data_IF_300992316762
#
_entry.id   IF_300992316762
#
_cell.length_a   1.000
_cell.length_b   1.000
_cell.length_c   1.000
_cell.angle_alpha   90.00
_cell.angle_beta   90.00
_cell.angle_gamma   90.00
#
_symmetry.space_group_name_H-M   'P 1'
#
loop_
_entity.id
_entity.type
_entity.pdbx_description
1 polymer ?
#
# COMPACT_ATOMS: atom_id res chain seq x y z
N UNK A 1 18.76 5.41 -5.35
CA UNK A 1 17.32 6.24 -5.57
C UNK A 1 16.88 6.39 -3.87
N UNK A 2 16.57 7.37 -3.07
CA UNK A 2 15.96 7.03 -1.82
C UNK A 2 14.15 7.34 -1.73
N UNK A 3 13.27 5.87 -1.87
CA UNK A 3 12.88 5.49 -2.26
C UNK A 3 11.39 5.76 -1.37
N UNK A 4 12.09 6.65 -0.05
CA UNK A 4 11.08 7.39 0.92
C UNK A 4 10.49 9.17 0.62
N UNK A 5 11.30 9.05 -0.30
CA UNK A 5 10.81 10.30 -1.38
C UNK A 5 9.36 10.37 -2.00
N UNK A 6 8.62 8.71 -2.37
CA UNK A 6 7.24 8.21 -2.77
C UNK A 6 6.76 8.34 -1.61
N UNK A 7 6.89 8.82 -0.17
CA UNK A 7 5.60 8.37 1.00
C UNK A 7 5.25 9.95 0.99
N UNK A 8 3.98 9.78 1.35
CA UNK A 8 3.15 11.26 1.59
C UNK A 8 1.87 10.83 2.75
N UNK A 9 2.24 11.74 3.73
CA UNK A 9 1.53 10.99 4.88
C UNK A 9 0.69 12.93 5.36
N UNK A 10 -0.49 11.98 6.22
CA UNK A 10 -1.35 13.12 6.56
C UNK A 10 -2.22 13.89 5.89
N UNK A 11 -2.37 15.69 5.86
CA UNK A 11 -3.29 16.04 5.25
C UNK A 11 -2.42 16.36 3.70
N UNK A 12 -1.32 16.04 3.39
CA UNK A 12 -0.77 16.38 1.88
C UNK A 12 -1.28 15.21 1.35
N UNK A 13 -1.71 14.18 1.44
CA UNK A 13 -2.26 12.88 0.85
C UNK A 13 -2.82 13.28 -0.44
N UNK A 14 -4.07 13.96 -0.18
CA UNK A 14 -5.21 13.99 -1.30
C UNK A 14 -4.23 15.22 -2.53
N UNK A 15 -4.15 15.98 -2.31
CA UNK A 15 -3.30 17.28 -3.09
C UNK A 15 -2.12 16.48 -3.75
N UNK A 16 -1.61 15.67 -3.03
CA UNK A 16 -0.37 14.26 -3.64
C UNK A 16 -0.60 13.49 -4.64
N UNK A 17 -1.69 13.01 -4.41
CA UNK A 17 -2.48 12.15 -5.20
C UNK A 17 -3.27 12.97 -6.43
N UNK A 18 -3.69 14.50 -6.27
CA UNK A 18 -4.33 14.91 -7.25
C UNK A 18 -3.08 15.07 -8.00
N UNK A 19 -2.09 15.99 -7.60
CA UNK A 19 -1.12 16.20 -8.70
C UNK A 19 -0.56 14.89 -9.21
N UNK A 20 -0.73 14.05 -8.98
CA UNK A 20 0.22 12.58 -9.67
C UNK A 20 -1.02 12.56 -11.16
N UNK A 21 -2.37 12.15 -10.36
CA UNK A 21 -3.21 12.11 -11.49
C UNK A 21 -3.20 13.01 -12.43
N UNK A 22 -2.92 14.61 -12.31
CA UNK A 22 -2.66 15.31 -13.73
C UNK A 22 -1.20 15.14 -14.56
N UNK A 23 -0.55 14.46 -14.60
CA UNK A 23 0.68 13.98 -15.18
C UNK A 23 0.68 12.56 -15.45
N UNK A 24 -0.26 11.39 -15.07
CA UNK A 24 0.06 10.30 -14.96
C UNK A 24 -1.94 9.91 -15.81
N UNK A 25 -2.07 10.15 -17.22
CA UNK A 25 -2.82 9.72 -17.75
C UNK A 25 -3.48 8.40 -17.37
N UNK A 26 -3.06 7.42 -17.06
CA UNK A 26 -3.35 5.77 -16.93
C UNK A 26 -2.79 5.63 -15.13
N UNK A 27 -3.00 6.70 -14.44
CA UNK A 27 -2.63 6.41 -12.79
C UNK A 27 -3.73 5.18 -12.12
N UNK A 28 -3.03 4.12 -11.50
CA UNK A 28 -4.42 3.49 -10.66
C UNK A 28 -4.09 3.73 -9.66
N UNK A 29 -4.86 3.63 -8.52
CA UNK A 29 -4.86 3.73 -6.73
C UNK A 29 -5.72 2.41 -6.22
N UNK A 30 -4.41 2.14 -5.24
CA UNK A 30 -5.22 1.15 -4.68
C UNK A 30 -4.96 1.15 -2.95
N UNK A 31 -5.82 0.30 -2.22
CA UNK A 31 -5.63 0.68 -0.81
C UNK A 31 -5.51 -0.68 -0.44
N UNK A 32 -4.56 -0.81 0.88
CA UNK A 32 -4.45 -1.79 1.49
C UNK A 32 -4.31 -1.94 2.67
N UNK A 33 -3.96 -2.78 3.76
CA UNK A 33 -3.04 -2.79 4.85
C UNK A 33 -1.61 -3.54 4.77
N UNK A 34 -1.71 -4.50 3.97
CA UNK A 34 0.26 -4.87 3.81
C UNK A 34 0.65 -4.96 5.27
N UNK A 35 0.30 -5.71 6.26
CA UNK A 35 0.67 -6.11 7.46
C UNK A 35 0.75 -7.52 8.04
N UNK A 36 1.83 -8.38 8.28
CA UNK A 36 2.82 -7.56 7.38
C UNK A 36 2.85 -7.90 5.80
N UNK A 37 4.12 -7.39 5.36
CA UNK A 37 4.33 -6.77 3.67
C UNK A 37 4.69 -8.56 3.76
N UNK A 38 4.14 -8.96 2.40
CA UNK A 38 4.13 -10.34 1.92
C UNK A 38 4.55 -9.97 0.59
N UNK A 39 5.24 -11.44 -0.64
CA UNK A 39 5.66 -11.40 -1.70
C UNK A 39 4.35 -11.53 -2.38
N UNK A 40 3.20 -12.18 -2.07
CA UNK A 40 1.93 -11.76 -2.49
C UNK A 40 1.42 -10.23 -2.58
N UNK A 41 1.87 -9.56 -1.88
CA UNK A 41 1.27 -8.06 -2.09
C UNK A 41 2.39 -7.42 -3.16
N UNK A 42 3.47 -7.90 -3.32
CA UNK A 42 4.30 -7.35 -4.17
C UNK A 42 3.91 -7.57 -5.77
N UNK A 43 4.08 -9.24 -5.95
CA UNK A 43 2.69 -9.48 -7.49
C UNK A 43 1.67 -8.95 -7.60
N UNK A 44 0.81 -8.57 -6.64
CA UNK A 44 -0.29 -7.80 -6.83
C UNK A 44 -0.11 -6.15 -6.93
N UNK A 45 0.47 -6.07 -6.58
CA UNK A 45 0.66 -4.46 -6.75
C UNK A 45 1.21 -4.44 -8.19
N UNK A 46 2.45 -5.25 -8.89
CA UNK A 46 2.95 -5.50 -10.26
C UNK A 46 1.75 -5.66 -11.35
N UNK A 47 1.06 -6.72 -10.16
CA UNK A 47 -0.23 -6.52 -11.63
C UNK A 47 -1.21 -5.32 -12.13
N UNK A 48 -1.50 -4.77 -10.67
CA UNK A 48 -2.54 -3.30 -10.49
C UNK A 48 -1.19 -2.07 -11.61
N UNK A 49 -0.01 -2.68 -11.47
CA UNK A 49 0.98 -1.68 -12.57
C UNK A 49 0.89 -1.80 -13.63
N UNK A 50 0.32 -2.69 -14.04
CA UNK A 50 0.29 -3.63 -16.20
C UNK A 50 -0.37 -2.84 -16.42
N UNK A 51 -0.40 -2.11 -17.44
CA UNK A 51 -1.26 -1.29 -17.79
C UNK A 51 -1.54 0.34 -17.71
N UNK A 52 -0.73 0.69 -16.56
CA UNK A 52 -1.14 2.05 -15.75
C UNK A 52 0.44 2.84 -15.90
N UNK A 53 0.13 3.88 -16.59
CA UNK A 53 1.43 4.66 -15.87
C UNK A 53 2.06 4.92 -14.71
N UNK A 54 1.32 5.17 -13.74
CA UNK A 54 1.47 5.02 -12.40
C UNK A 54 1.27 4.29 -11.20
N UNK A 55 1.24 3.68 -10.01
CA UNK A 55 0.87 3.16 -9.33
C UNK A 55 0.56 3.87 -7.77
N UNK A 56 -0.48 4.66 -7.07
CA UNK A 56 -0.13 4.97 -5.69
C UNK A 56 -0.93 3.91 -4.95
N UNK A 57 -0.38 3.87 -3.84
CA UNK A 57 -1.05 2.96 -2.95
C UNK A 57 -1.10 4.02 -1.61
N UNK A 58 -2.67 3.26 -1.02
CA UNK A 58 -2.90 4.03 0.58
C UNK A 58 -3.17 2.82 1.39
N UNK A 59 -1.66 3.01 2.55
CA UNK A 59 -1.47 2.24 3.74
C UNK A 59 -2.67 2.69 4.38
N UNK A 60 -3.34 1.72 4.79
CA UNK A 60 -4.00 2.05 5.96
C UNK A 60 -3.97 1.29 7.11
N UNK A 61 -4.40 1.54 8.39
CA UNK A 61 -4.42 0.89 10.06
C UNK A 61 -5.25 -0.12 9.59
N UNK A 62 -5.28 -1.53 10.06
CA UNK A 62 -5.18 -2.90 10.43
C UNK A 62 -6.49 -2.64 11.50
N UNK A 63 -7.18 -3.52 12.15
CA UNK A 63 -7.27 -3.80 13.41
C UNK A 63 -6.17 -4.73 14.02
N UNK A 64 -5.40 -4.12 15.34
CA UNK A 64 -3.99 -5.02 15.79
C UNK A 64 -3.09 -4.74 15.05
N UNK A 65 -2.32 -3.83 14.29
CA UNK A 65 -0.91 -3.75 13.69
C UNK A 65 0.19 -4.55 13.67
N UNK A 66 0.61 -5.68 13.48
CA UNK A 66 2.02 -6.10 13.39
C UNK A 66 3.11 -5.66 13.17
N UNK A 67 3.15 -4.56 12.61
CA UNK A 67 4.17 -3.71 11.63
C UNK A 67 3.85 -1.81 12.25
N UNK A 68 4.73 -1.26 12.29
CA UNK A 68 3.48 0.21 12.47
C UNK A 68 3.32 0.66 10.95
N UNK A 69 2.33 1.81 10.58
CA UNK A 69 2.25 2.30 9.71
C UNK A 69 3.21 2.75 9.07
N UNK A 70 4.11 3.41 9.47
CA UNK A 70 5.74 3.96 9.00
C UNK A 70 6.08 2.99 8.15
N UNK A 71 6.33 1.58 8.84
CA UNK A 71 7.40 0.69 8.62
C UNK A 71 6.89 -0.26 7.33
N UNK A 72 5.49 -0.15 6.90
CA UNK A 72 4.86 -0.53 6.04
C UNK A 72 4.56 0.16 5.07
N UNK A 73 4.75 1.39 4.86
CA UNK A 73 5.32 2.67 4.21
C UNK A 73 5.91 2.37 3.48
N UNK A 74 7.20 2.30 3.89
CA UNK A 74 8.77 2.24 3.77
C UNK A 74 9.09 0.76 3.35
N UNK A 75 8.53 0.07 3.36
CA UNK A 75 8.20 -1.67 2.48
C UNK A 75 7.50 -1.34 1.00
N UNK A 76 6.12 -0.68 1.19
CA UNK A 76 5.58 -0.39 0.00
C UNK A 76 6.73 0.48 -0.71
N UNK A 77 6.45 1.37 -0.58
CA UNK A 77 7.68 2.45 -1.62
C UNK A 77 8.64 1.69 -2.04
N UNK A 78 9.81 0.69 -1.72
CA UNK A 78 10.83 -0.11 -1.95
C UNK A 78 10.45 -1.03 -3.03
N UNK A 79 8.99 -1.13 -2.77
CA UNK A 79 8.70 -2.05 -4.38
C UNK A 79 8.83 -1.30 -5.59
N UNK A 80 9.48 -1.78 -7.09
CA UNK A 80 9.66 -0.99 -8.20
C UNK A 80 8.17 -0.62 -8.70
N UNK A 81 7.35 -1.26 -8.55
CA UNK A 81 5.84 -0.94 -9.36
C UNK A 81 5.11 0.47 -8.68
N UNK A 82 5.98 0.51 -7.21
CA UNK A 82 4.82 1.78 -6.47
C UNK A 82 5.10 3.09 -6.86
N UNK A 83 4.67 4.03 -7.71
CA UNK A 83 5.34 5.52 -7.65
C UNK A 83 4.71 6.42 -6.75
N UNK A 84 3.73 6.19 -5.80
CA UNK A 84 3.60 7.03 -4.76
C UNK A 84 3.12 6.13 -3.50
N UNK A 85 3.10 6.35 -2.53
CA UNK A 85 2.77 5.85 -0.66
C UNK A 85 2.18 6.90 -0.47
N UNK A 86 0.66 6.79 0.05
CA UNK A 86 -0.13 7.68 1.01
C UNK A 86 -0.49 7.09 1.78
N UNK A 87 -0.22 7.70 3.38
CA UNK A 87 -0.40 7.52 4.65
C UNK A 87 -1.32 8.45 5.32
N UNK A 88 -2.83 8.53 5.62
CA UNK A 88 -3.86 9.70 5.39
C UNK A 88 -3.53 10.23 7.10
N UNK A 89 -3.45 9.40 8.05
CA UNK A 89 -3.47 9.91 9.09
C UNK A 89 -4.71 10.51 9.47
N UNK A 90 -5.97 9.69 8.79
CA UNK A 90 -7.67 10.19 9.00
C UNK A 90 -7.72 11.28 8.16
N UNK A 91 -7.56 11.33 7.44
CA UNK A 91 -7.47 12.35 6.35
C UNK A 91 -8.64 11.59 5.49
N UNK A 92 -9.49 11.59 4.59
CA UNK A 92 -10.32 11.33 3.89
C UNK A 92 -9.48 11.02 2.01
N UNK A 93 -10.05 10.15 2.14
CA UNK A 93 -9.03 10.27 0.56
C UNK A 93 -10.00 9.89 -0.34
N UNK A 94 -9.45 10.12 -1.85
CA UNK A 94 -10.78 10.04 -3.01
C UNK A 94 -10.62 8.17 -3.05
N UNK A 95 -11.82 8.22 -3.77
CA UNK A 95 -12.10 6.78 -4.26
C UNK A 95 -10.71 6.01 -5.14
N UNK A 96 -10.71 4.59 -4.63
CA UNK A 96 -9.36 3.68 -5.36
C UNK A 96 -10.12 3.39 -6.40
N UNK A 97 -9.62 2.71 -7.25
CA UNK A 97 -9.84 1.89 -8.28
C UNK A 97 -9.64 0.26 -7.63
N UNK A 98 -9.13 0.09 -6.75
CA UNK A 98 -9.32 -1.43 -6.15
C UNK A 98 -8.71 -1.46 -4.04
N UNK A 99 -9.78 -2.10 -3.74
CA UNK A 99 -9.27 -2.38 -2.34
C UNK A 99 -8.86 -3.74 -1.91
N UNK A 100 -8.09 -4.17 -1.00
CA UNK A 100 -7.31 -5.14 -0.68
C UNK A 100 -7.08 -5.77 0.59
N UNK A 101 -8.29 -4.48 1.84
CA UNK A 101 -8.19 -4.67 2.76
C UNK A 101 -8.35 -6.10 3.43
N UNK A 102 -9.36 -6.92 2.68
CA UNK A 102 -10.53 -8.47 3.43
C UNK A 102 -9.12 -9.11 2.75
N UNK A 103 -8.60 -9.13 1.78
CA UNK A 103 -7.70 -10.18 1.35
C UNK A 103 -6.23 -10.14 1.99
N UNK A 104 -5.80 -8.72 2.80
CA UNK A 104 -5.01 -8.52 3.45
C UNK A 104 -5.00 -9.36 4.96
N UNK A 105 -5.90 -9.12 5.14
CA UNK A 105 -6.56 -9.98 6.44
C UNK A 105 -6.27 -11.16 6.94
N UNK A 106 -7.20 -11.69 5.75
CA UNK A 106 -6.87 -13.26 5.53
C UNK A 106 -5.58 -13.25 5.00
N UNK A 107 -4.95 -12.76 4.25
CA UNK A 107 -3.18 -12.95 3.65
C UNK A 107 -2.67 -13.17 5.29
N UNK A 108 -2.92 -12.32 6.18
CA UNK A 108 -2.40 -11.90 7.96
C UNK A 108 -2.71 -13.62 8.54
N UNK A 109 -3.72 -14.09 8.69
CA UNK A 109 -4.27 -14.87 9.30
C UNK A 109 -3.47 -16.18 9.18
N UNK A 110 -3.58 -16.46 7.87
CA UNK A 110 -2.82 -17.58 6.91
C UNK A 110 -1.59 -17.35 7.45
N UNK A 111 -0.80 -16.91 7.58
CA UNK A 111 1.04 -16.07 7.58
C UNK A 111 0.72 -16.67 9.02
N UNK A 112 0.09 -16.00 9.85
CA UNK A 112 0.01 -16.14 11.23
C UNK A 112 -0.05 -17.10 11.67
N UNK A 113 -0.41 -18.10 11.31
CA UNK A 113 -0.99 -19.66 11.39
C UNK A 113 0.49 -19.92 11.40
N UNK A 114 0.62 -19.96 9.83
CA UNK A 114 1.74 -20.91 9.51
C UNK A 114 3.16 -20.83 10.32
N UNK A 115 3.41 -19.50 10.63
CA UNK A 115 4.31 -19.01 11.52
C UNK A 115 4.75 -19.65 13.02
N UNK A 116 3.28 -19.85 13.68
CA UNK A 116 2.38 -20.41 14.77
C UNK A 116 2.92 -21.99 14.75
N UNK A 117 2.76 -22.63 13.51
CA UNK A 117 2.81 -24.46 13.05
C UNK A 117 3.85 -24.57 13.08
N UNK A 118 5.35 -23.76 12.57
CA UNK A 118 6.77 -24.27 12.84
C UNK A 118 7.66 -23.68 14.03
N UNK A 119 7.20 -22.99 15.27
CA UNK A 119 7.44 -22.46 15.96
C UNK A 119 7.23 -23.89 17.61
N UNK A 120 6.22 -24.63 17.15
CA UNK A 120 5.25 -25.59 18.10
C UNK A 120 6.67 -27.03 17.80
#
# INVERSE_FOLDING_TARGET
MDTRAKIVSGPSCASSLEQLRRTSPSLRVVSGYFDPVLASHAQRLEAERAGAEALAVIVLEPPEPILPSRARAELVAALAAVSLVLVPEGAAMPAVDASFEAQDLADRARFTAHVRERQS
#
